data_IF_253254137095
#
_entry.id   IF_253254137095
#
_cell.length_a   1.000
_cell.length_b   1.000
_cell.length_c   1.000
_cell.angle_alpha   90.00
_cell.angle_beta   90.00
_cell.angle_gamma   90.00
#
_symmetry.space_group_name_H-M   'P 1'
#
loop_
_entity.id
_entity.type
_entity.pdbx_description
1 polymer ?
#
# COMPACT_ATOMS: atom_id res chain seq x y z
N UNK A 1 -18.88 -0.97 -45.63
CA UNK A 1 -17.69 -0.07 -45.50
C UNK A 1 -17.99 0.63 -44.22
N UNK A 2 -18.77 2.01 -44.46
CA UNK A 2 -18.90 3.06 -43.76
C UNK A 2 -19.06 1.96 -41.92
N UNK A 3 -19.82 1.22 -41.78
CA UNK A 3 -20.18 0.70 -40.67
C UNK A 3 -19.04 -0.41 -39.76
N UNK A 4 -18.31 -0.98 -40.53
CA UNK A 4 -17.65 -2.04 -40.52
C UNK A 4 -16.11 -0.89 -39.65
N UNK A 5 -16.02 0.14 -40.35
CA UNK A 5 -14.33 1.19 -40.02
C UNK A 5 -15.50 2.08 -39.09
N UNK A 6 -16.97 2.24 -38.71
CA UNK A 6 -17.57 2.60 -37.48
C UNK A 6 -16.62 1.81 -35.91
N UNK A 7 -17.47 0.53 -37.04
CA UNK A 7 -16.94 -0.66 -35.41
C UNK A 7 -15.58 -0.75 -34.66
N UNK A 8 -14.54 -0.94 -35.74
CA UNK A 8 -13.36 -0.73 -35.71
C UNK A 8 -12.64 0.42 -35.14
N UNK A 9 -13.10 1.81 -35.52
CA UNK A 9 -12.74 2.73 -34.47
C UNK A 9 -13.08 2.82 -33.25
N UNK A 10 -14.29 2.13 -33.22
CA UNK A 10 -14.80 2.49 -31.85
C UNK A 10 -14.56 1.13 -31.06
N UNK A 11 -13.77 -0.15 -31.24
CA UNK A 11 -12.74 -0.93 -30.82
C UNK A 11 -11.61 -0.75 -30.81
N UNK A 12 -10.99 -0.02 -30.84
CA UNK A 12 -9.60 0.69 -31.22
C UNK A 12 -9.59 1.54 -29.95
N UNK A 13 -10.48 2.41 -29.54
CA UNK A 13 -10.26 3.33 -28.63
C UNK A 13 -10.88 2.58 -27.25
N UNK A 14 -11.48 2.06 -27.38
CA UNK A 14 -11.61 0.78 -26.09
C UNK A 14 -10.26 0.41 -25.83
N UNK A 15 -9.47 -0.16 -26.46
CA UNK A 15 -8.06 -0.71 -25.50
C UNK A 15 -7.10 0.26 -25.21
N UNK A 16 -7.19 1.35 -25.53
CA UNK A 16 -6.10 2.68 -24.84
C UNK A 16 -6.53 3.05 -23.66
N UNK A 17 -7.89 2.82 -23.04
CA UNK A 17 -8.01 3.24 -21.59
C UNK A 17 -7.84 1.86 -20.54
N UNK A 18 -7.26 0.89 -20.74
CA UNK A 18 -7.15 -0.26 -20.06
C UNK A 18 -5.44 0.02 -19.15
N UNK A 19 -4.62 0.30 -20.00
CA UNK A 19 -3.36 0.21 -19.45
C UNK A 19 -3.01 1.62 -18.04
N UNK A 20 -4.03 2.47 -18.11
CA UNK A 20 -4.10 3.47 -16.96
C UNK A 20 -4.38 3.08 -15.67
N UNK A 21 -5.49 2.18 -15.83
CA UNK A 21 -5.84 1.77 -14.32
C UNK A 21 -4.81 0.94 -13.79
N UNK A 22 -4.71 -0.33 -14.86
CA UNK A 22 -3.10 -1.51 -14.26
C UNK A 22 -1.84 -0.32 -13.87
N UNK A 23 -1.71 0.82 -14.27
CA UNK A 23 -0.47 1.62 -13.66
C UNK A 23 -0.70 2.09 -12.35
N UNK A 24 -2.07 2.78 -12.02
CA UNK A 24 -2.63 3.09 -11.01
C UNK A 24 -2.67 2.01 -9.40
N UNK A 25 -3.08 1.01 -10.32
CA UNK A 25 -3.21 -0.10 -9.27
C UNK A 25 -1.77 -0.55 -8.67
N UNK A 26 -1.26 -0.30 -9.69
CA UNK A 26 0.34 -0.96 -9.26
C UNK A 26 0.87 -0.29 -8.70
N UNK A 27 1.10 1.41 -8.59
CA UNK A 27 1.36 2.01 -7.60
C UNK A 27 1.06 2.20 -6.27
N UNK A 28 -0.37 1.99 -6.26
CA UNK A 28 -1.32 1.76 -5.11
C UNK A 28 -0.68 0.29 -3.92
N UNK A 29 -0.25 -0.76 -4.86
CA UNK A 29 0.18 -1.60 -4.31
C UNK A 29 2.03 -1.56 -3.92
N UNK A 30 2.31 -0.73 -4.68
CA UNK A 30 4.11 -0.32 -4.09
C UNK A 30 4.18 0.50 -3.19
N UNK A 31 3.21 1.41 -2.94
CA UNK A 31 2.94 2.41 -1.67
C UNK A 31 2.62 1.80 -0.39
N UNK A 32 1.70 0.84 -0.39
CA UNK A 32 1.61 0.06 0.70
C UNK A 32 2.30 -0.99 0.69
N UNK A 33 3.32 -1.60 -0.33
CA UNK A 33 4.41 -2.24 0.65
C UNK A 33 5.73 -1.40 1.09
N UNK A 34 5.56 -0.39 0.85
CA UNK A 34 6.37 0.77 1.40
C UNK A 34 5.96 0.90 2.28
N UNK A 35 4.70 1.36 2.87
CA UNK A 35 4.95 1.56 4.39
C UNK A 35 4.61 0.23 5.37
N UNK A 36 4.27 -0.93 4.25
CA UNK A 36 4.79 -2.19 5.54
C UNK A 36 6.16 -2.47 5.42
N UNK A 37 7.31 -1.57 4.79
CA UNK A 37 8.14 -2.14 5.19
C UNK A 37 8.92 -0.81 6.50
N UNK A 38 8.22 0.53 6.25
CA UNK A 38 8.70 1.28 6.92
C UNK A 38 8.00 0.77 8.72
N UNK A 39 6.98 0.20 8.74
CA UNK A 39 6.83 -0.43 9.61
C UNK A 39 6.74 -1.40 10.74
N UNK A 40 8.02 -1.72 9.78
CA UNK A 40 8.62 -3.22 9.90
C UNK A 40 9.58 -2.22 10.84
N UNK A 41 10.90 -1.49 10.03
CA UNK A 41 11.39 -0.85 10.86
C UNK A 41 11.77 0.11 12.13
N UNK A 42 10.58 0.88 11.83
CA UNK A 42 9.87 1.15 13.15
C UNK A 42 10.02 0.42 14.27
N UNK A 43 9.40 -0.77 14.10
CA UNK A 43 8.71 -1.97 15.06
C UNK A 43 9.98 -2.70 15.23
N UNK A 44 11.22 -2.87 14.75
CA UNK A 44 12.44 -2.90 15.31
C UNK A 44 12.70 -2.18 16.36
N UNK A 45 13.22 -1.01 16.06
CA UNK A 45 13.64 0.19 16.72
C UNK A 45 13.11 0.52 18.16
N UNK A 46 11.38 0.27 18.03
CA UNK A 46 10.46 0.34 19.38
C UNK A 46 10.83 -0.87 20.23
N UNK A 47 11.36 -2.24 19.45
CA UNK A 47 11.73 -3.10 19.94
C UNK A 47 13.51 -3.13 20.72
N UNK A 48 13.57 -2.53 20.27
CA UNK A 48 15.07 -2.34 20.35
C UNK A 48 15.00 -1.29 21.95
N UNK A 49 14.55 -0.48 21.81
CA UNK A 49 14.69 0.50 23.06
C UNK A 49 13.99 -0.26 24.24
N UNK A 50 12.78 -1.02 23.74
CA UNK A 50 12.33 -2.04 24.89
C UNK A 50 13.28 -3.02 25.53
N UNK A 51 14.17 -3.37 24.90
CA UNK A 51 15.09 -3.97 25.52
C UNK A 51 16.33 -3.36 25.99
N UNK A 52 16.51 -2.12 25.74
CA UNK A 52 17.36 -1.39 26.40
C UNK A 52 16.81 -0.67 27.57
N UNK A 53 15.35 -0.96 28.06
CA UNK A 53 15.04 -0.48 29.03
C UNK A 53 14.18 1.29 29.00
N UNK A 54 14.28 1.75 28.06
CA UNK A 54 14.14 2.85 27.40
C UNK A 54 12.93 3.63 28.36
N UNK A 55 11.68 2.93 28.19
CA UNK A 55 10.63 2.48 28.34
C UNK A 55 10.03 1.36 29.56
N UNK A 56 8.60 1.94 29.79
CA UNK A 56 7.99 0.36 30.59
C UNK A 56 7.80 -0.72 30.12
N UNK A 57 7.73 -1.93 30.32
CA UNK A 57 7.95 -3.10 29.19
C UNK A 57 6.18 -3.27 29.14
N UNK A 58 5.39 -2.87 29.55
CA UNK A 58 3.65 -3.01 28.91
C UNK A 58 3.80 -1.53 28.15
N UNK A 59 4.06 -0.41 28.14
CA UNK A 59 4.04 0.64 27.53
C UNK A 59 4.37 -0.07 26.17
N UNK A 60 5.92 -0.45 26.06
CA UNK A 60 6.32 -0.39 25.47
C UNK A 60 5.74 -2.24 24.20
N UNK A 61 5.09 -2.67 24.85
CA UNK A 61 4.39 -3.85 24.36
C UNK A 61 3.15 -3.37 23.90
N UNK A 62 2.80 -2.15 23.79
CA UNK A 62 1.52 -1.64 23.56
C UNK A 62 1.72 -0.69 22.28
N UNK A 63 3.20 -0.02 22.68
CA UNK A 63 3.01 1.03 21.01
C UNK A 63 3.84 -0.07 20.46
N UNK A 64 4.47 -0.91 20.35
CA UNK A 64 4.90 -1.93 19.02
C UNK A 64 3.48 -2.74 18.55
N UNK A 65 2.59 -2.69 19.49
CA UNK A 65 1.33 -3.16 18.85
C UNK A 65 0.30 -2.12 18.15
N UNK A 66 0.58 -0.87 18.62
CA UNK A 66 -0.56 0.22 17.97
C UNK A 66 0.59 0.57 16.61
N UNK A 67 1.69 0.33 16.85
CA UNK A 67 2.15 0.64 14.99
C UNK A 67 2.25 -0.17 14.42
N UNK A 68 1.72 -1.23 14.64
CA UNK A 68 1.84 -2.58 13.57
C UNK A 68 -0.09 -1.96 13.22
N UNK A 69 -1.07 -2.38 13.98
CA UNK A 69 -2.07 -2.22 13.98
C UNK A 69 -2.25 -0.71 12.60
N UNK A 70 -1.62 0.36 13.23
CA UNK A 70 -2.06 1.33 12.32
C UNK A 70 -1.17 1.57 11.28
N UNK A 71 0.39 0.88 10.99
CA UNK A 71 0.68 0.35 9.36
C UNK A 71 0.02 -0.33 8.60
N UNK A 72 -0.69 -1.59 9.35
CA UNK A 72 -1.63 -2.41 8.37
C UNK A 72 -2.59 -1.70 8.16
N UNK A 73 -3.40 -0.50 8.83
CA UNK A 73 -4.25 0.03 8.48
C UNK A 73 -4.13 1.02 7.45
N UNK A 74 -3.04 1.51 7.67
CA UNK A 74 -2.59 2.59 6.61
C UNK A 74 -2.72 2.09 5.24
N UNK A 75 -1.66 0.63 5.12
CA UNK A 75 -1.33 -0.37 4.12
C UNK A 75 -2.50 -0.75 3.48
N UNK A 76 -3.85 -0.74 4.11
CA UNK A 76 -4.98 -1.06 3.44
C UNK A 76 -5.55 0.13 2.96
N UNK A 77 -5.78 0.91 3.43
CA UNK A 77 -6.32 2.40 3.04
C UNK A 77 -5.26 3.11 1.33
N UNK A 78 -4.34 2.35 1.58
CA UNK A 78 -3.51 2.94 0.20
C UNK A 78 -3.92 1.63 -0.75
N UNK A 79 -4.37 0.55 -0.55
CA UNK A 79 -4.70 -0.51 -1.58
C UNK A 79 -5.61 -0.68 -2.05
N UNK A 80 -6.78 0.10 -1.47
CA UNK A 80 -8.30 -0.42 -1.74
C UNK A 80 -8.77 1.07 -1.47
#
# INVERSE_FOLDING_TARGET
MKKSVLMLLTATALITTMPAQATIQSQQRQAAREVRQDTRQVSREIKQDCREGVFGNADCRQDHRNNKQQGRQVARDIKY
#
